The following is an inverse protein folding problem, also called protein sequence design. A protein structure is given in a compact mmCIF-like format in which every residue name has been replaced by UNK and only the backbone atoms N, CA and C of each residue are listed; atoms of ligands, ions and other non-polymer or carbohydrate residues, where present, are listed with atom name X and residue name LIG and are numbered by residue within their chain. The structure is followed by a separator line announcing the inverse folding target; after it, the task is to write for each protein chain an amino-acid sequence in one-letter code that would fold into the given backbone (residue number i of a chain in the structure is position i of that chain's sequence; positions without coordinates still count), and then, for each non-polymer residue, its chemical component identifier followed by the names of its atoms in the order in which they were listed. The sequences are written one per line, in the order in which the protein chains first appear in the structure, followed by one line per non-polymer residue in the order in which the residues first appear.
data_IF_796893871781
#
_entry.id   IF_796893871781
#
_cell.length_a   1.000
_cell.length_b   1.000
_cell.length_c   1.000
_cell.angle_alpha   90.00
_cell.angle_beta   90.00
_cell.angle_gamma   90.00
#
_symmetry.space_group_name_H-M   'P 1'
#
loop_
_entity.id
_entity.type
_entity.pdbx_description
1 polymer ?
#
# COMPACT_ATOMS: atom_id res chain seq x y z
N UNK A 1 -4.89 4.15 27.42
CA UNK A 1 -5.11 3.10 26.67
C UNK A 1 -4.00 2.65 25.64
N UNK A 2 -3.10 2.16 26.30
CA UNK A 2 -1.79 1.55 26.37
C UNK A 2 -1.63 1.14 24.89
N UNK A 3 -1.05 1.90 23.49
CA UNK A 3 -1.10 0.88 22.37
C UNK A 3 0.50 0.27 22.49
N UNK A 4 0.12 -0.57 22.71
CA UNK A 4 1.48 -1.90 22.66
C UNK A 4 1.79 -1.81 21.27
N UNK A 5 2.79 -1.53 21.27
CA UNK A 5 3.79 -1.44 19.90
C UNK A 5 3.54 -2.70 19.80
N UNK A 6 2.86 -3.70 19.14
CA UNK A 6 2.97 -4.76 18.35
C UNK A 6 4.45 -4.83 17.12
N UNK A 7 5.56 -5.74 18.64
CA UNK A 7 6.60 -6.14 17.81
C UNK A 7 6.40 -7.28 16.81
N UNK A 8 6.83 -7.71 16.42
CA UNK A 8 6.45 -8.55 15.38
C UNK A 8 8.20 -10.00 15.14
N UNK A 9 7.56 -10.75 15.50
CA UNK A 9 9.06 -11.49 15.45
C UNK A 9 9.29 -12.00 13.94
N UNK A 10 9.90 -12.85 14.10
CA UNK A 10 10.79 -13.25 12.39
C UNK A 10 9.92 -14.11 11.44
N UNK A 11 9.21 -15.21 11.83
CA UNK A 11 7.92 -15.59 11.14
C UNK A 11 6.69 -14.66 10.94
N UNK A 12 6.31 -13.64 11.77
CA UNK A 12 5.46 -12.93 11.49
C UNK A 12 5.76 -11.46 11.09
N UNK A 13 6.85 -11.26 10.66
CA UNK A 13 7.08 -9.85 10.20
C UNK A 13 7.20 -11.00 8.59
N UNK A 14 8.05 -11.75 8.16
CA UNK A 14 7.86 -12.78 7.08
C UNK A 14 6.04 -13.02 6.70
N UNK A 15 5.48 -13.24 7.56
CA UNK A 15 3.55 -13.09 6.81
C UNK A 15 3.25 -11.95 6.56
N UNK A 16 3.92 -10.86 7.40
CA UNK A 16 3.36 -9.34 7.38
C UNK A 16 3.64 -8.90 5.63
N UNK A 17 4.80 -9.50 5.21
CA UNK A 17 5.43 -8.85 3.99
C UNK A 17 4.79 -9.78 2.86
N UNK A 18 4.24 -11.23 3.14
CA UNK A 18 3.72 -11.81 2.10
C UNK A 18 2.33 -11.59 1.52
N UNK A 19 1.65 -10.80 2.71
CA UNK A 19 0.32 -10.13 2.40
C UNK A 19 0.60 -8.91 2.27
N UNK A 20 1.36 -8.12 2.35
CA UNK A 20 1.74 -6.85 1.87
C UNK A 20 1.92 -7.62 0.25
N UNK A 21 2.92 -8.12 -0.14
CA UNK A 21 3.14 -8.01 -1.23
C UNK A 21 2.12 -8.70 -2.45
N UNK A 22 0.91 -9.95 -1.88
CA UNK A 22 -0.56 -9.86 -2.14
C UNK A 22 -0.87 -8.97 -2.56
N UNK A 23 -1.57 -8.21 -1.60
CA UNK A 23 -2.15 -6.65 -2.01
C UNK A 23 -1.87 -5.81 -2.92
N UNK A 24 -0.52 -5.70 -2.73
CA UNK A 24 0.05 -4.65 -3.97
C UNK A 24 0.32 -5.37 -4.77
N UNK A 25 -0.17 -6.53 -5.44
CA UNK A 25 -0.02 -7.34 -6.50
C UNK A 25 -1.57 -7.56 -7.24
N UNK A 26 -2.28 -7.14 -5.92
CA UNK A 26 -3.59 -7.43 -6.61
C UNK A 26 -4.24 -5.64 -7.38
N UNK A 27 -3.37 -5.10 -6.70
CA UNK A 27 -3.71 -3.57 -7.31
C UNK A 27 -3.50 -3.21 -8.08
N UNK A 28 -2.09 -3.75 -8.68
CA UNK A 28 -1.18 -3.66 -9.68
C UNK A 28 -2.37 -4.36 -10.70
N UNK A 29 -2.60 -5.73 -10.75
CA UNK A 29 -3.53 -6.28 -11.77
C UNK A 29 -5.08 -5.59 -11.68
N UNK A 30 -5.06 -4.50 -10.85
CA UNK A 30 -6.71 -4.19 -10.72
C UNK A 30 -6.16 -2.72 -11.14
N UNK A 31 -5.21 -2.34 -11.73
CA UNK A 31 -5.31 -0.74 -12.06
C UNK A 31 -5.68 0.05 -10.82
N UNK A 32 -4.83 0.11 -9.55
CA UNK A 32 -5.02 0.50 -8.38
C UNK A 32 -6.74 0.74 -7.53
N UNK A 33 -7.61 -0.57 -8.06
CA UNK A 33 -8.85 -0.54 -7.46
C UNK A 33 -8.75 -1.23 -6.35
N UNK A 34 -8.82 -0.62 -5.06
CA UNK A 34 -8.89 -0.98 -4.04
C UNK A 34 -9.85 -2.07 -3.55
N UNK A 35 -11.10 -1.77 -4.02
CA UNK A 35 -12.41 -2.43 -3.66
C UNK A 35 -12.07 -4.14 -4.59
N UNK A 36 -11.38 -4.45 -5.58
CA UNK A 36 -11.39 -5.52 -6.03
C UNK A 36 -10.37 -6.15 -4.80
N UNK A 37 -10.10 -5.93 -4.26
CA UNK A 37 -8.94 -6.15 -3.48
C UNK A 37 -8.83 -6.36 -1.89
N UNK A 38 -10.29 -6.16 -1.26
CA UNK A 38 -10.65 -5.93 -0.47
C UNK A 38 -10.08 -7.16 0.89
N UNK A 39 -10.33 -8.24 0.27
CA UNK A 39 -10.11 -9.62 1.08
C UNK A 39 -8.09 -9.48 1.46
N UNK A 40 -7.59 -9.59 0.29
CA UNK A 40 -6.13 -9.38 0.32
C UNK A 40 -5.51 -7.81 1.21
N UNK A 41 -6.36 -6.89 1.31
CA UNK A 41 -6.36 -5.83 2.18
C UNK A 41 -6.41 -6.31 3.76
N UNK A 42 -7.52 -6.78 3.80
CA UNK A 42 -7.85 -7.59 5.21
C UNK A 42 -6.91 -8.62 5.92
N UNK A 43 -6.81 -9.37 5.32
CA UNK A 43 -5.47 -10.22 5.54
C UNK A 43 -3.54 -9.55 5.60
N UNK A 44 -3.80 -8.83 5.30
CA UNK A 44 -2.31 -7.52 5.06
C UNK A 44 -2.95 -6.96 6.42
N UNK A 45 -3.81 -5.92 6.97
CA UNK A 45 -4.13 -5.07 7.87
C UNK A 45 -4.31 -6.32 9.32
N UNK A 46 -4.57 -7.34 9.57
CA UNK A 46 -4.64 -8.18 10.15
C UNK A 46 -3.23 -8.26 10.51
N UNK A 47 -2.35 -8.84 9.37
CA UNK A 47 -1.28 -9.63 9.98
C UNK A 47 0.45 -8.58 9.88
N UNK A 48 -0.18 -6.88 10.13
CA UNK A 48 0.77 -6.13 9.98
C UNK A 48 0.52 -5.24 11.08
N UNK A 49 1.39 -4.48 11.85
CA UNK A 49 0.63 -3.31 12.61
C UNK A 49 0.79 -2.27 12.19
N UNK A 50 -0.41 -1.45 12.56
CA UNK A 50 -0.76 -0.46 11.43
C UNK A 50 -0.05 0.88 11.40
N UNK A 51 1.05 1.08 12.15
CA UNK A 51 2.25 1.60 11.29
C UNK A 51 2.67 1.11 10.17
N UNK A 52 3.24 0.12 10.45
CA UNK A 52 3.79 -0.60 8.83
C UNK A 52 2.54 -0.53 7.99
N UNK A 53 1.81 -0.54 7.72
CA UNK A 53 0.26 -0.94 7.00
C UNK A 53 0.56 0.84 6.40
N UNK A 54 -0.34 1.82 7.00
CA UNK A 54 0.27 3.28 6.83
C UNK A 54 1.40 3.79 5.87
N UNK A 55 2.82 2.84 6.72
CA UNK A 55 3.91 3.59 6.03
C UNK A 55 3.70 2.88 4.40
N UNK A 56 3.56 1.61 4.35
CA UNK A 56 3.59 1.11 3.11
C UNK A 56 2.78 1.41 2.00
N UNK A 57 1.64 1.88 2.61
CA UNK A 57 0.38 2.35 1.90
C UNK A 57 0.89 3.48 1.22
N UNK A 58 1.31 4.53 2.36
CA UNK A 58 2.19 6.01 1.52
C UNK A 58 3.58 5.97 0.85
N UNK A 59 3.91 4.93 1.08
CA UNK A 59 5.22 4.76 -0.11
C UNK A 59 4.93 3.92 -1.33
N UNK A 60 3.82 2.94 -1.09
CA UNK A 60 3.31 2.94 -2.57
C UNK A 60 2.56 3.56 -3.48
N UNK A 61 1.65 4.75 -2.78
CA UNK A 61 1.63 5.64 -3.31
C UNK A 61 2.11 6.69 -3.81
N UNK A 62 3.19 7.42 -3.00
CA UNK A 62 4.24 8.02 -3.59
C UNK A 62 4.97 7.74 -4.50
N UNK A 63 5.39 6.34 -4.84
CA UNK A 63 6.09 5.56 -5.80
C UNK A 63 5.70 5.52 -6.58
N UNK A 64 4.37 5.28 -6.90
CA UNK A 64 3.32 5.29 -8.27
C UNK A 64 3.16 6.54 -8.68
N UNK A 65 2.82 7.79 -7.87
CA UNK A 65 2.90 9.36 -8.57
C UNK A 65 4.78 9.52 -9.14
N UNK A 66 5.26 8.88 -8.19
CA UNK A 66 6.68 8.80 -8.89
C UNK A 66 7.31 8.81 -10.36
N UNK A 67 6.57 7.40 -10.08
CA UNK A 67 6.45 6.51 -11.45
C UNK A 67 5.85 7.21 -12.95
N UNK A 68 4.71 7.78 -12.38
CA UNK A 68 3.80 8.97 -13.18
C UNK A 68 4.84 10.06 -13.60
N UNK A 69 5.04 10.75 -12.71
CA UNK A 69 6.37 11.83 -13.19
C UNK A 69 7.03 11.76 -14.16
N UNK A 70 7.77 10.44 -13.41
CA UNK A 70 9.20 10.35 -14.19
C UNK A 70 8.97 9.69 -15.80
N UNK A 71 7.68 9.49 -15.94
CA UNK A 71 7.04 9.49 -17.48
C UNK A 71 6.39 10.63 -18.09
N UNK A 72 6.71 11.61 -17.62
CA UNK A 72 6.54 12.67 -18.17
C UNK A 72 5.29 13.27 -17.53
N UNK A 73 4.31 12.83 -17.00
CA UNK A 73 3.08 12.91 -16.65
C UNK A 73 3.11 14.41 -15.46
N UNK A 74 2.79 15.65 -16.28
CA UNK A 74 2.56 17.23 -15.20
C UNK A 74 1.15 16.84 -14.70
N UNK A 75 1.12 16.66 -13.44
CA UNK A 75 0.28 16.83 -12.84
C UNK A 75 -0.83 18.66 -12.52
N UNK A 76 -0.11 19.57 -13.45
CA UNK A 76 -0.42 21.03 -13.68
C UNK A 76 -1.38 21.05 -15.15
N UNK A 77 -1.09 19.87 -16.18
CA UNK A 77 -1.80 20.21 -17.07
C UNK A 77 -3.20 19.77 -16.73
N UNK A 78 -3.36 18.61 -16.28
CA UNK A 78 -4.48 17.68 -15.75
C UNK A 78 -5.85 18.80 -15.02
N UNK A 79 -5.29 20.13 -14.38
CA UNK A 79 -5.89 20.91 -13.51
C UNK A 79 -6.30 22.34 -14.50
N UNK A 80 -5.74 22.61 -15.46
CA UNK A 80 -5.94 23.26 -17.00
C UNK A 80 -7.37 23.58 -17.39
N UNK A 81 -7.96 21.98 -17.15
CA UNK A 81 -8.58 22.02 -18.34
C UNK A 81 -10.41 21.21 -17.61
N UNK A 82 -10.57 22.19 -16.60
CA UNK A 82 -11.73 21.71 -15.78
C UNK A 82 -12.24 23.31 -15.64
#
# INVERSE_FOLDING_TARGET
MATTAKYLNKTERAACWKHRDSYFDCLTLNNEDANKCVKQFKDYEDSCPKAWVIHFLRKRSFDKMKEQMDKGFDPIDSKTKA
#
